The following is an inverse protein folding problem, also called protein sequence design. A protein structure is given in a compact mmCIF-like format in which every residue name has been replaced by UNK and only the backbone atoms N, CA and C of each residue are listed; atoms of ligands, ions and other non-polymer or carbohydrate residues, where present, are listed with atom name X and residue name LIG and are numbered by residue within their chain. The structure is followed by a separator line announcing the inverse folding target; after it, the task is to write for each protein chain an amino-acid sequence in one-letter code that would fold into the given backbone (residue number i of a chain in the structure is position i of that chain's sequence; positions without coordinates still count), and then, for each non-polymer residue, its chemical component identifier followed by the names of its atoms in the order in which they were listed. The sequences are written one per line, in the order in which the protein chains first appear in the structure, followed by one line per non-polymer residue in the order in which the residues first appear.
data_IF_402938223318
#
_entry.id   IF_402938223318
#
_cell.length_a   1.000
_cell.length_b   1.000
_cell.length_c   1.000
_cell.angle_alpha   90.00
_cell.angle_beta   90.00
_cell.angle_gamma   90.00
#
_symmetry.space_group_name_H-M   'P 1'
#
loop_
_entity.id
_entity.type
_entity.pdbx_description
1 polymer ?
#
# COMPACT_ATOMS: atom_id res chain seq x y z
N UNK A 1 36.95 -6.61 8.14
CA UNK A 1 36.44 -5.36 8.68
C UNK A 1 35.61 -5.92 9.44
N UNK A 2 35.07 -6.35 10.71
CA UNK A 2 33.50 -6.59 11.14
C UNK A 2 32.97 -4.82 11.24
N UNK A 3 32.15 -5.30 10.33
CA UNK A 3 31.07 -4.05 10.68
C UNK A 3 29.79 -4.69 11.20
N UNK A 4 30.31 -3.69 12.85
CA UNK A 4 28.85 -3.64 13.83
C UNK A 4 27.72 -3.01 13.16
N UNK A 5 26.87 -4.37 13.31
CA UNK A 5 25.74 -4.51 13.13
C UNK A 5 24.73 -3.84 13.92
N UNK A 6 24.39 -2.46 13.56
CA UNK A 6 24.05 -1.32 14.53
C UNK A 6 22.55 -1.09 14.17
N UNK A 7 21.24 -2.58 14.62
CA UNK A 7 20.24 -2.68 13.89
C UNK A 7 19.21 -1.12 14.29
N UNK A 8 18.34 -1.18 13.68
CA UNK A 8 17.43 0.11 14.33
C UNK A 8 16.75 -0.29 15.18
N UNK A 9 16.33 0.91 15.79
CA UNK A 9 15.70 0.52 17.05
C UNK A 9 14.35 0.81 16.98
N UNK A 10 13.10 -0.79 17.19
CA UNK A 10 11.64 -0.51 17.10
C UNK A 10 10.96 0.55 17.00
N UNK A 11 11.23 1.73 17.92
CA UNK A 11 10.42 2.67 18.04
C UNK A 11 10.79 3.50 16.85
N UNK A 12 12.42 3.83 16.66
CA UNK A 12 12.92 4.51 15.57
C UNK A 12 12.54 3.45 14.10
N UNK A 13 12.36 2.23 14.39
CA UNK A 13 11.25 1.49 12.68
C UNK A 13 10.33 2.30 12.22
N UNK A 14 9.76 2.04 13.11
CA UNK A 14 8.04 2.73 13.29
C UNK A 14 7.88 4.59 12.63
N UNK A 15 8.78 5.14 13.26
CA UNK A 15 8.74 6.38 13.28
C UNK A 15 9.06 6.84 11.77
N UNK A 16 10.52 5.79 11.17
CA UNK A 16 10.90 5.84 9.60
C UNK A 16 9.97 5.37 8.75
N UNK A 17 9.11 4.53 8.76
CA UNK A 17 8.01 4.03 7.94
C UNK A 17 6.85 4.82 8.15
N UNK A 18 6.39 5.44 8.95
CA UNK A 18 5.54 6.44 8.94
C UNK A 18 6.01 7.39 7.93
N UNK A 19 7.44 7.92 8.24
CA UNK A 19 7.32 9.05 7.35
C UNK A 19 7.94 8.87 6.05
N UNK A 20 7.76 7.47 5.65
CA UNK A 20 7.54 7.20 4.34
C UNK A 20 6.63 6.88 3.32
N UNK A 21 5.51 6.36 4.48
CA UNK A 21 4.28 5.96 4.01
C UNK A 21 3.67 7.69 2.96
N UNK A 22 2.44 7.28 2.31
CA UNK A 22 2.11 8.77 1.84
C UNK A 22 0.58 8.39 2.76
N UNK A 23 0.03 10.01 2.85
CA UNK A 23 -1.31 10.25 4.25
C UNK A 23 -2.41 9.99 2.97
N UNK A 24 -3.35 9.76 3.70
CA UNK A 24 -3.56 9.18 5.25
C UNK A 24 -2.94 7.88 5.25
N UNK A 25 -3.19 7.95 6.81
CA UNK A 25 -2.38 6.76 7.18
C UNK A 25 -3.67 5.86 8.44
N UNK A 26 -3.78 4.84 8.26
CA UNK A 26 -4.50 3.86 8.82
C UNK A 26 -3.53 2.97 9.52
N UNK A 27 -3.78 3.31 10.81
CA UNK A 27 -3.19 2.32 11.86
C UNK A 27 -3.90 0.89 12.36
N UNK A 28 -3.49 0.32 12.89
CA UNK A 28 -4.08 -0.88 13.57
C UNK A 28 -3.15 -1.49 14.46
N UNK A 29 -3.42 -2.37 15.58
CA UNK A 29 -2.69 -3.14 16.28
C UNK A 29 -3.35 -4.72 15.89
N UNK A 30 -2.64 -5.75 15.15
CA UNK A 30 -2.65 -6.79 15.08
C UNK A 30 -2.77 -7.48 16.65
N UNK A 31 -3.47 -8.90 16.68
CA UNK A 31 -3.34 -9.38 17.94
C UNK A 31 -1.90 -10.31 18.79
N UNK A 32 -1.12 -10.41 17.58
CA UNK A 32 0.41 -10.90 18.00
C UNK A 32 1.34 -9.14 17.99
N UNK A 33 0.58 -8.19 18.57
CA UNK A 33 1.47 -7.21 18.67
C UNK A 33 1.93 -6.92 17.93
N UNK A 34 1.98 -7.01 16.57
CA UNK A 34 2.82 -6.39 14.75
C UNK A 34 1.45 -4.92 14.48
N UNK A 35 1.82 -4.10 13.89
CA UNK A 35 1.67 -2.54 13.70
C UNK A 35 0.96 -2.79 11.80
N UNK A 36 0.32 -2.88 11.76
CA UNK A 36 -0.44 -2.62 10.34
C UNK A 36 -0.82 -1.12 10.24
N UNK A 37 0.23 -1.43 9.12
CA UNK A 37 -0.31 0.73 8.80
C UNK A 37 -0.42 0.52 7.32
N UNK A 38 -2.02 1.13 6.76
CA UNK A 38 -2.34 1.14 5.60
C UNK A 38 -2.20 2.79 5.13
N UNK A 39 -1.81 3.18 4.00
CA UNK A 39 -1.36 4.21 3.43
C UNK A 39 -1.93 4.82 1.62
N UNK A 40 -2.39 6.17 2.07
CA UNK A 40 -3.18 6.58 0.91
C UNK A 40 -4.63 6.54 0.97
N UNK A 41 -5.19 7.52 -0.43
CA UNK A 41 -6.42 6.96 -0.17
C UNK A 41 -6.85 6.95 -1.51
N UNK A 42 -7.30 5.87 -2.39
CA UNK A 42 -7.69 4.63 -2.02
C UNK A 42 -6.30 4.04 -1.06
N UNK A 43 -6.25 2.62 -0.61
CA UNK A 43 -4.73 2.76 0.28
C UNK A 43 -4.14 1.73 -1.17
N UNK A 44 -2.99 2.26 -0.91
CA UNK A 44 -1.81 2.10 -2.14
C UNK A 44 -0.71 0.75 -0.76
N UNK A 45 -0.55 1.08 -0.23
CA UNK A 45 0.66 0.46 0.37
C UNK A 45 0.13 -0.02 2.00
N UNK A 46 0.60 -1.59 2.39
CA UNK A 46 0.24 -2.23 3.55
C UNK A 46 1.89 -2.09 4.09
N UNK A 47 2.22 -1.94 5.46
CA UNK A 47 3.67 -2.06 6.19
C UNK A 47 2.81 -3.04 6.91
N UNK A 48 3.46 -4.05 7.28
CA UNK A 48 2.93 -5.01 8.63
C UNK A 48 4.36 -4.69 9.48
N UNK A 49 4.62 -4.27 10.08
CA UNK A 49 5.56 -4.15 11.31
C UNK A 49 5.67 -5.12 12.40
N UNK A 50 6.08 -5.99 12.50
CA UNK A 50 5.93 -7.09 13.25
C UNK A 50 7.42 -6.94 14.17
N UNK A 51 7.77 -7.76 15.24
CA UNK A 51 9.09 -7.98 16.48
C UNK A 51 10.13 -8.31 15.23
N UNK A 52 10.02 -9.13 14.47
CA UNK A 52 11.66 -8.86 13.87
C UNK A 52 11.90 -8.60 12.31
N UNK A 53 10.38 -8.71 11.56
CA UNK A 53 10.25 -8.09 10.37
C UNK A 53 9.32 -6.80 9.90
N UNK A 54 9.59 -6.27 8.88
CA UNK A 54 8.75 -5.75 8.19
C UNK A 54 8.34 -6.10 6.68
N UNK A 55 6.99 -6.31 6.69
CA UNK A 55 6.24 -6.71 5.42
C UNK A 55 5.75 -5.75 4.87
N UNK A 56 6.34 -5.09 3.29
CA UNK A 56 5.43 -4.67 2.50
C UNK A 56 4.52 -5.52 1.20
N UNK A 57 3.60 -4.30 1.13
CA UNK A 57 2.89 -5.17 0.48
C UNK A 57 1.96 -3.85 -0.06
N UNK A 58 1.40 -4.47 -1.62
CA UNK A 58 1.23 -3.53 -2.53
C UNK A 58 -0.75 -3.69 -2.37
N UNK A 59 -1.60 -2.83 -1.80
CA UNK A 59 -3.10 -2.79 -1.39
C UNK A 59 -3.72 -2.79 -2.85
N UNK A 60 -3.97 -3.78 -3.62
CA UNK A 60 -4.57 -4.84 -4.67
C UNK A 60 -5.75 -4.98 -4.97
N UNK A 61 -6.45 -5.17 -5.72
CA UNK A 61 -8.05 -5.50 -6.08
C UNK A 61 -7.43 -6.88 -6.95
N UNK A 62 -7.73 -8.04 -6.21
CA UNK A 62 -7.81 -9.60 -6.56
C UNK A 62 -8.88 -9.62 -7.38
N UNK A 63 -8.97 -10.11 -8.46
CA UNK A 63 -9.86 -10.67 -8.99
C UNK A 63 -9.39 -12.58 -9.23
N UNK A 64 -10.11 -13.21 -7.97
CA UNK A 64 -10.12 -14.26 -7.96
C UNK A 64 -11.00 -15.40 -8.89
N UNK A 65 -11.27 -15.52 -10.26
CA UNK A 65 -12.11 -16.40 -10.21
C UNK A 65 -13.74 -16.06 -10.44
N UNK A 66 -14.68 -16.54 -10.22
CA UNK A 66 -15.86 -16.51 -9.75
C UNK A 66 -16.19 -15.60 -8.91
N UNK A 67 -15.22 -15.24 -8.16
CA UNK A 67 -15.48 -14.48 -6.41
C UNK A 67 -15.63 -12.82 -7.02
N UNK A 68 -16.03 -12.14 -5.84
CA UNK A 68 -16.21 -10.82 -6.02
C UNK A 68 -14.60 -10.19 -6.12
N UNK A 69 -14.60 -8.89 -6.60
CA UNK A 69 -13.49 -8.75 -6.44
C UNK A 69 -12.90 -8.09 -5.27
N UNK A 70 -12.37 -8.25 -4.15
CA UNK A 70 -11.91 -7.86 -3.02
C UNK A 70 -10.45 -6.93 -3.45
N UNK A 71 -10.44 -5.93 -2.48
CA UNK A 71 -8.98 -5.52 -1.79
C UNK A 71 -7.89 -6.01 -1.46
N UNK A 72 -7.02 -6.72 -1.55
CA UNK A 72 -6.45 -7.62 -0.51
C UNK A 72 -5.02 -7.18 -0.68
N UNK A 73 -3.85 -6.95 0.18
CA UNK A 73 -2.42 -7.04 0.10
C UNK A 73 -2.06 -8.10 -0.24
N UNK A 74 -1.44 -7.58 -1.48
CA UNK A 74 0.17 -8.85 -2.03
C UNK A 74 1.51 -7.96 -1.85
N UNK A 75 1.57 -9.48 -0.85
CA UNK A 75 3.53 -9.07 -0.52
C UNK A 75 4.57 -8.71 -1.73
N UNK A 76 4.87 -7.65 -1.55
CA UNK A 76 6.13 -7.00 -2.31
C UNK A 76 7.62 -7.87 -1.68
N UNK A 77 7.30 -7.67 -0.73
CA UNK A 77 8.54 -7.96 -0.01
C UNK A 77 8.70 -8.24 1.28
N UNK A 78 9.74 -8.63 2.29
CA UNK A 78 9.59 -8.47 3.93
C UNK A 78 11.63 -8.62 4.00
N UNK A 79 11.42 -7.58 5.37
CA UNK A 79 13.05 -7.66 5.69
C UNK A 79 13.32 -8.19 7.17
N UNK A 80 13.93 -8.66 7.55
CA UNK A 80 14.15 -9.04 8.75
C UNK A 80 15.20 -7.84 8.89
N UNK A 81 14.47 -6.58 10.00
CA UNK A 81 15.22 -5.41 10.24
C UNK A 81 16.50 -5.62 11.04
N UNK A 82 16.62 -6.89 11.86
CA UNK A 82 17.39 -7.33 13.43
C UNK A 82 18.44 -7.42 12.94
N UNK A 83 18.74 -8.06 11.44
CA UNK A 83 19.98 -8.27 11.04
C UNK A 83 20.51 -7.51 10.11
N UNK A 84 20.11 -6.47 9.49
CA UNK A 84 20.58 -5.36 8.80
C UNK A 84 21.06 -3.86 9.20
N UNK A 85 21.99 -3.26 9.03
CA UNK A 85 22.42 -2.05 9.54
C UNK A 85 21.39 -1.12 9.54
N UNK A 86 20.87 0.01 10.62
CA UNK A 86 20.36 0.92 10.23
C UNK A 86 19.90 1.52 8.66
N UNK A 87 21.20 2.17 8.13
CA UNK A 87 21.15 2.67 6.88
C UNK A 87 20.56 1.38 5.94
N UNK A 88 20.71 0.18 5.72
CA UNK A 88 20.42 -0.87 4.81
C UNK A 88 18.65 -0.50 5.15
N UNK A 89 18.20 -0.87 6.00
CA UNK A 89 16.70 -1.10 6.30
C UNK A 89 16.14 0.06 5.78
N UNK A 90 16.69 1.27 5.87
CA UNK A 90 15.85 2.54 5.33
C UNK A 90 16.08 2.47 4.41
N UNK A 91 17.18 2.45 3.22
CA UNK A 91 17.09 2.11 2.05
C UNK A 91 16.50 1.19 1.46
N UNK A 92 16.47 -0.32 1.99
CA UNK A 92 15.64 -1.27 1.11
C UNK A 92 13.77 -0.42 1.40
N UNK A 93 13.55 -0.72 3.01
CA UNK A 93 12.41 -0.20 2.82
C UNK A 93 11.88 1.05 2.30
N UNK A 94 12.58 2.19 1.86
CA UNK A 94 12.28 3.41 0.73
C UNK A 94 12.05 3.00 -0.47
N UNK A 95 12.84 2.19 -1.23
CA UNK A 95 12.50 1.21 -2.00
C UNK A 95 11.73 0.27 -2.39
N UNK A 96 11.06 -0.53 -1.35
CA UNK A 96 9.76 -1.18 -1.18
C UNK A 96 8.45 -0.39 -1.30
N UNK A 97 8.40 0.64 -0.56
CA UNK A 97 7.24 1.45 -0.30
C UNK A 97 7.32 2.25 -1.50
N UNK A 98 8.38 2.78 -2.37
CA UNK A 98 8.03 3.30 -3.69
C UNK A 98 8.28 2.60 -4.67
N UNK A 99 8.49 1.00 -4.68
CA UNK A 99 8.12 0.49 -5.76
C UNK A 99 6.78 -0.34 -5.39
N UNK A 100 5.91 -0.27 -4.59
CA UNK A 100 4.97 -0.60 -4.08
C UNK A 100 3.64 0.21 -4.45
N UNK A 101 4.09 1.91 -3.97
CA UNK A 101 3.45 2.67 -4.82
C UNK A 101 3.42 2.65 -6.08
N UNK A 102 4.41 3.38 -6.54
CA UNK A 102 4.43 2.89 -8.15
C UNK A 102 3.65 1.62 -8.92
N UNK A 103 3.81 0.37 -8.49
CA UNK A 103 2.87 -0.63 -9.10
C UNK A 103 1.19 -0.33 -8.84
N UNK A 104 0.87 0.17 -7.47
CA UNK A 104 -0.31 0.54 -7.34
C UNK A 104 -0.99 1.72 -8.13
N UNK A 105 -0.39 2.68 -8.41
CA UNK A 105 -0.37 3.81 -9.09
C UNK A 105 -0.30 3.52 -10.43
N UNK A 106 0.35 2.28 -10.89
CA UNK A 106 0.67 2.00 -12.42
C UNK A 106 -0.86 1.45 -13.59
N UNK A 107 -1.98 1.32 -12.00
CA UNK A 107 -3.03 0.26 -12.10
C UNK A 107 -4.23 1.27 -12.57
N UNK A 108 -4.28 2.77 -12.11
CA UNK A 108 -5.10 3.52 -12.37
C UNK A 108 -5.10 4.08 -13.92
N UNK A 109 -6.68 4.05 -14.19
CA UNK A 109 -7.04 4.94 -15.04
C UNK A 109 -7.73 5.79 -14.85
N UNK A 110 -7.46 6.85 -16.24
CA UNK A 110 -8.45 8.16 -16.52
C UNK A 110 -9.31 8.02 -17.02
N UNK A 111 -10.50 8.58 -16.33
CA UNK A 111 -12.00 8.29 -16.82
C UNK A 111 -12.21 9.54 -18.03
N UNK A 112 -12.51 8.18 -19.18
CA UNK A 112 -12.82 9.27 -20.26
C UNK A 112 -14.08 10.62 -20.34
N UNK A 113 -14.56 10.56 -19.54
CA UNK A 113 -15.45 11.68 -19.44
C UNK A 113 -14.91 12.58 -18.14
N UNK A 114 -14.63 12.82 -16.92
CA UNK A 114 -14.47 13.49 -16.24
C UNK A 114 -12.89 14.12 -16.41
N UNK A 115 -12.25 13.01 -16.94
CA UNK A 115 -10.63 13.36 -17.34
C UNK A 115 -9.87 12.43 -16.10
N UNK A 116 -10.61 12.80 -14.71
CA UNK A 116 -10.14 12.34 -13.20
C UNK A 116 -9.01 11.03 -13.75
N UNK A 117 -7.78 10.39 -13.10
CA UNK A 117 -7.17 9.10 -12.92
C UNK A 117 -7.83 8.24 -11.45
N UNK A 118 -8.13 7.55 -11.87
CA UNK A 118 -8.72 6.77 -10.44
C UNK A 118 -8.55 5.16 -10.47
N UNK A 119 -8.68 4.64 -9.52
CA UNK A 119 -8.23 3.43 -9.28
C UNK A 119 -9.46 2.49 -9.86
N UNK A 120 -8.49 1.07 -9.90
CA UNK A 120 -9.62 -0.13 -10.68
C UNK A 120 -11.04 -0.28 -9.32
N UNK A 121 -10.75 -0.30 -8.34
CA UNK A 121 -12.14 -0.22 -8.01
C UNK A 121 -12.99 0.66 -8.35
N UNK A 122 -12.50 1.86 -8.06
CA UNK A 122 -13.53 3.19 -8.41
C UNK A 122 -14.21 3.39 -9.70
N UNK A 123 -13.84 2.00 -10.82
CA UNK A 123 -14.42 2.18 -12.69
C UNK A 123 -15.23 1.39 -12.03
N UNK A 124 -16.74 1.96 -13.06
CA UNK A 124 -17.91 1.27 -13.24
C UNK A 124 -17.63 0.67 -14.55
N UNK A 125 -16.74 1.10 -15.40
CA UNK A 125 -16.06 0.25 -16.75
C UNK A 125 -14.45 0.16 -17.17
N UNK A 126 -14.41 -0.11 -17.75
CA UNK A 126 -12.52 -0.03 -18.31
C UNK A 126 -12.63 1.96 -18.83
N UNK A 127 -13.24 2.03 -18.83
CA UNK A 127 -13.44 3.88 -19.06
C UNK A 127 -13.95 5.12 -18.80
N UNK A 128 -14.90 4.21 -17.67
CA UNK A 128 -16.28 5.57 -17.08
C UNK A 128 -16.20 5.35 -15.52
N UNK A 129 -15.63 6.20 -14.67
CA UNK A 129 -15.86 5.75 -12.93
C UNK A 129 -17.10 5.76 -12.57
N UNK A 130 -17.39 5.00 -11.62
CA UNK A 130 -18.66 4.58 -10.92
C UNK A 130 -19.49 6.33 -10.95
N UNK A 131 -18.74 7.19 -10.16
CA UNK A 131 -19.78 8.79 -10.01
C UNK A 131 -19.65 9.13 -11.26
N UNK A 132 -19.65 9.55 -12.81
CA UNK A 132 -20.17 9.09 -13.55
C UNK A 132 -20.98 8.26 -14.53
N UNK A 133 -20.45 7.46 -13.97
CA UNK A 133 -21.64 6.08 -14.62
C UNK A 133 -23.54 6.27 -13.43
N UNK A 134 -23.36 6.92 -12.46
CA UNK A 134 -24.50 6.63 -11.75
C UNK A 134 -24.76 8.18 -11.87
N UNK A 135 -24.29 8.96 -12.35
CA UNK A 135 -25.49 10.56 -13.32
C UNK A 135 -25.62 9.88 -14.54
N UNK A 136 -25.55 8.92 -15.53
CA UNK A 136 -26.73 8.68 -16.39
C UNK A 136 -27.70 7.90 -15.51
N UNK A 137 -27.47 6.97 -14.72
CA UNK A 137 -29.07 5.95 -14.87
C UNK A 137 -29.81 6.62 -13.66
N UNK A 138 -29.15 8.06 -13.20
CA UNK A 138 -30.57 9.10 -12.65
C UNK A 138 -31.49 9.61 -13.31
N UNK A 139 -31.28 9.74 -14.91
CA UNK A 139 -31.93 10.29 -15.96
C UNK A 139 -33.18 9.36 -16.35
N UNK A 140 -34.15 9.55 -15.83
CA UNK A 140 -35.65 8.95 -16.09
C UNK A 140 -36.12 9.55 -16.58
N UNK A 141 -36.45 9.18 -17.65
CA UNK A 141 -36.93 10.09 -19.13
C UNK A 141 -38.06 9.91 -19.06
#
# INVERSE_FOLDING_TARGET
MNTELNPIEPHELLTVVRSMLLQPLDESTIPDGSVRIISGDPGEVVADIGPTAVVISEYALLKAGSAPPALQPILLGSIDWRILPDWTTRHILGELIAAATGLRRSKYVQCTRCGRTRPPEAMASITTCCACDAQDEGVVY
#
